data_IF_730973138137
#
_entry.id   IF_730973138137
#
_cell.length_a   1.000
_cell.length_b   1.000
_cell.length_c   1.000
_cell.angle_alpha   90.00
_cell.angle_beta   90.00
_cell.angle_gamma   90.00
#
_symmetry.space_group_name_H-M   'P 1'
#
loop_
_entity.id
_entity.type
_entity.pdbx_description
1 polymer ?
#
# COMPACT_ATOMS: atom_id res chain seq x y z
N UNK A 1 -8.62 4.93 7.45
CA UNK A 1 -9.48 6.22 7.57
C UNK A 1 -8.24 6.86 7.27
N UNK A 2 -8.96 8.05 6.78
CA UNK A 2 -8.23 9.61 6.34
C UNK A 2 -7.94 10.53 8.21
N UNK A 3 -8.94 10.37 8.97
CA UNK A 3 -8.59 10.87 10.46
C UNK A 3 -9.80 12.27 10.80
N UNK A 4 -10.22 12.51 9.65
CA UNK A 4 -10.64 13.65 9.97
C UNK A 4 -11.83 13.77 11.24
N UNK A 5 -12.57 13.00 11.12
CA UNK A 5 -13.70 12.22 12.30
C UNK A 5 -13.52 11.29 13.09
N UNK A 6 -11.84 11.27 13.62
CA UNK A 6 -11.64 10.17 14.42
C UNK A 6 -11.88 11.37 15.61
N UNK A 7 -12.66 10.66 16.74
CA UNK A 7 -13.15 11.21 18.11
C UNK A 7 -13.21 10.04 18.98
N UNK A 8 -13.19 10.24 20.16
CA UNK A 8 -13.12 9.42 21.65
C UNK A 8 -14.08 8.37 21.12
N UNK A 9 -15.43 7.96 20.44
CA UNK A 9 -15.94 7.25 20.29
C UNK A 9 -15.98 6.15 18.70
N UNK A 10 -15.19 6.46 18.27
CA UNK A 10 -14.06 6.17 17.29
C UNK A 10 -13.39 5.21 17.79
N UNK A 11 -12.49 5.81 18.64
CA UNK A 11 -11.29 5.53 19.55
C UNK A 11 -11.46 4.40 20.36
N UNK A 12 -12.71 4.98 20.67
CA UNK A 12 -13.09 3.70 21.40
C UNK A 12 -13.57 2.06 20.79
N UNK A 13 -14.52 2.56 19.80
CA UNK A 13 -14.67 1.47 18.87
C UNK A 13 -13.23 0.50 18.03
N UNK A 14 -12.42 0.92 17.62
CA UNK A 14 -11.38 0.67 16.93
C UNK A 14 -10.52 -0.09 17.69
N UNK A 15 -10.43 0.02 19.22
CA UNK A 15 -10.03 -0.14 20.39
C UNK A 15 -10.33 -1.80 20.43
N UNK A 16 -11.95 -1.91 20.99
CA UNK A 16 -12.84 -3.11 20.97
C UNK A 16 -12.96 -3.93 19.98
N UNK A 17 -12.80 -3.26 19.19
CA UNK A 17 -13.66 -4.27 17.61
C UNK A 17 -12.48 -4.47 16.77
N UNK A 18 -11.60 -3.45 16.04
CA UNK A 18 -10.56 -3.70 15.56
C UNK A 18 -9.61 -3.97 15.64
N UNK A 19 -9.16 -5.50 15.07
CA UNK A 19 -7.24 -6.56 15.73
C UNK A 19 -6.53 -5.02 14.88
N UNK A 20 -6.95 -4.53 13.66
CA UNK A 20 -5.59 -3.51 12.84
C UNK A 20 -6.65 -2.02 12.49
N UNK A 21 -5.84 -1.08 12.31
CA UNK A 21 -6.43 0.27 12.11
C UNK A 21 -5.19 0.64 11.01
N UNK A 22 -5.86 1.22 9.63
CA UNK A 22 -4.68 2.05 8.89
C UNK A 22 -4.85 3.23 9.02
N UNK A 23 -4.51 4.12 9.14
CA UNK A 23 -4.20 5.39 9.40
C UNK A 23 -3.68 6.39 7.93
N UNK A 24 -3.86 7.09 7.05
CA UNK A 24 -3.33 7.60 5.95
C UNK A 24 -2.73 9.05 6.11
N UNK A 25 -1.75 8.90 5.81
CA UNK A 25 -0.86 9.96 6.41
C UNK A 25 0.43 9.94 5.42
N UNK A 26 0.86 10.94 4.62
CA UNK A 26 1.85 10.56 3.08
C UNK A 26 3.15 11.06 3.53
N UNK A 27 3.56 11.62 5.06
CA UNK A 27 4.64 12.17 5.44
C UNK A 27 4.93 13.05 6.10
N UNK A 28 5.80 14.18 5.47
CA UNK A 28 5.87 15.60 6.02
C UNK A 28 4.84 16.59 5.26
N UNK A 29 4.21 17.66 6.29
CA UNK A 29 3.21 18.19 6.27
C UNK A 29 3.08 18.73 4.86
N UNK A 30 3.81 19.58 4.27
CA UNK A 30 3.83 20.20 2.71
C UNK A 30 3.41 18.71 1.71
N UNK A 31 3.99 18.08 2.07
CA UNK A 31 3.70 16.61 0.93
C UNK A 31 1.96 15.83 0.80
N UNK A 32 1.70 16.03 2.46
CA UNK A 32 0.53 15.53 2.71
C UNK A 32 -0.59 16.41 2.34
N UNK A 33 -0.86 17.56 2.90
CA UNK A 33 -1.28 18.61 2.13
C UNK A 33 -1.50 19.26 0.97
N UNK A 34 -0.79 18.74 0.03
CA UNK A 34 -0.73 19.15 -1.06
C UNK A 34 -1.73 17.95 -1.71
N UNK A 35 -2.15 17.12 -1.10
CA UNK A 35 -3.32 16.01 -1.97
C UNK A 35 -4.08 15.63 -0.67
N UNK A 36 -3.84 16.03 -0.12
CA UNK A 36 -4.82 15.45 0.99
C UNK A 36 -5.55 17.03 2.10
N UNK A 37 -6.08 16.94 1.49
CA UNK A 37 -7.23 18.60 1.71
C UNK A 37 -9.07 18.81 1.93
N UNK A 38 -9.12 19.32 3.06
CA UNK A 38 -10.35 19.43 3.50
C UNK A 38 -11.52 19.72 2.57
N UNK A 39 -12.84 19.97 2.34
CA UNK A 39 -13.53 20.12 1.75
C UNK A 39 -13.88 21.55 1.39
N UNK A 40 -12.68 22.68 1.79
CA UNK A 40 -12.26 24.30 1.83
C UNK A 40 -11.53 24.48 0.86
N UNK A 41 -10.43 22.82 0.98
CA UNK A 41 -9.24 23.20 0.15
C UNK A 41 -7.62 23.38 0.88
N UNK A 42 -7.78 23.31 2.61
CA UNK A 42 -6.90 23.31 3.45
C UNK A 42 -6.24 21.78 3.97
N UNK A 43 -5.08 22.17 4.11
CA UNK A 43 -4.23 20.80 4.43
C UNK A 43 -4.99 20.14 5.59
N UNK A 44 -5.04 18.91 5.37
CA UNK A 44 -5.58 17.86 6.65
C UNK A 44 -4.32 17.33 7.75
N UNK A 45 -3.28 17.99 7.56
CA UNK A 45 -1.86 16.86 8.41
C UNK A 45 -2.48 17.54 9.64
N UNK A 46 -2.99 19.26 10.02
CA UNK A 46 -2.62 19.68 11.67
C UNK A 46 -3.44 19.13 12.65
N UNK A 47 -4.84 18.91 11.85
CA UNK A 47 -6.03 18.51 12.38
C UNK A 47 -5.92 16.88 12.52
N UNK A 48 -4.98 15.89 11.95
CA UNK A 48 -5.44 14.64 11.65
C UNK A 48 -4.20 13.88 12.55
N UNK A 49 -2.60 14.55 12.59
CA UNK A 49 -2.02 13.96 13.58
C UNK A 49 -1.91 13.59 14.33
N UNK A 50 -2.62 14.85 15.57
CA UNK A 50 -2.93 14.79 17.28
C UNK A 50 -3.91 13.44 17.24
N UNK A 51 -5.11 13.18 16.42
CA UNK A 51 -5.62 12.23 16.63
C UNK A 51 -5.25 11.21 16.60
N UNK A 52 -4.26 10.79 15.30
CA UNK A 52 -3.68 9.73 15.09
C UNK A 52 -2.34 9.10 16.02
N UNK A 53 -1.92 10.29 16.44
CA UNK A 53 -0.92 9.43 17.65
C UNK A 53 -1.88 9.29 19.01
N UNK A 54 -2.67 9.86 18.99
CA UNK A 54 -4.00 9.51 20.45
C UNK A 54 -4.59 8.31 20.36
N UNK A 55 -4.82 8.15 19.19
CA UNK A 55 -5.76 6.47 18.39
C UNK A 55 -4.67 5.29 18.73
N UNK A 56 -3.10 6.10 18.21
CA UNK A 56 -1.85 4.56 18.51
C UNK A 56 -2.04 4.81 19.97
N UNK A 57 -1.55 5.22 20.55
CA UNK A 57 -1.73 5.07 22.25
C UNK A 57 -2.41 4.60 22.85
N UNK A 58 -3.97 5.07 22.68
CA UNK A 58 -5.15 4.13 22.87
C UNK A 58 -4.85 2.82 22.89
N UNK A 59 -4.33 2.36 21.81
CA UNK A 59 -4.27 0.77 21.22
C UNK A 59 -3.31 0.11 22.18
N UNK A 60 -2.36 0.66 22.75
CA UNK A 60 -1.69 -0.08 23.83
C UNK A 60 -0.87 -1.61 23.29
N UNK A 61 -0.27 -1.83 22.34
CA UNK A 61 0.21 -2.53 21.35
C UNK A 61 -0.40 -3.08 20.37
N UNK A 62 -1.47 -3.13 20.15
CA UNK A 62 -2.49 -3.83 19.33
C UNK A 62 -2.03 -2.88 17.41
N UNK A 63 -2.09 -3.84 16.75
CA UNK A 63 -1.60 -3.90 15.41
C UNK A 63 -2.10 -2.30 14.57
N UNK A 64 -1.45 -1.28 14.34
CA UNK A 64 -1.81 -0.14 12.90
C UNK A 64 -0.75 -0.06 11.95
N UNK A 65 -1.33 0.78 10.87
CA UNK A 65 -0.43 1.07 10.04
C UNK A 65 -0.63 2.41 9.93
N UNK A 66 0.05 3.58 9.50
CA UNK A 66 0.43 5.20 9.22
C UNK A 66 0.44 4.49 7.52
N UNK A 67 -0.18 4.79 6.62
CA UNK A 67 -0.05 4.55 4.71
C UNK A 67 0.15 5.71 4.52
N UNK A 68 1.17 5.62 3.86
CA UNK A 68 1.25 7.03 2.62
C UNK A 68 1.20 6.67 1.39
N UNK A 69 1.59 7.69 0.68
CA UNK A 69 1.72 7.19 -1.05
C UNK A 69 2.26 8.57 -1.04
N UNK A 70 3.18 7.63 -2.13
CA UNK A 70 4.73 8.41 -2.66
C UNK A 70 3.92 8.62 -4.30
N UNK A 71 4.80 9.75 -4.78
CA UNK A 71 4.38 10.57 -6.93
C UNK A 71 5.85 10.74 -7.03
N UNK A 72 5.24 11.42 -8.52
CA UNK A 72 6.33 12.22 -8.94
C UNK A 72 7.08 13.52 -7.83
N UNK A 73 6.04 13.93 -7.30
CA UNK A 73 6.38 15.19 -6.04
C UNK A 73 7.37 14.67 -5.23
N UNK A 74 7.27 13.51 -4.90
CA UNK A 74 8.35 12.84 -3.47
C UNK A 74 8.17 11.82 -3.70
N UNK A 75 9.73 11.76 -4.99
CA UNK A 75 10.36 10.34 -5.29
C UNK A 75 11.43 10.10 -4.31
N UNK A 76 11.80 10.85 -3.04
CA UNK A 76 12.61 11.07 -2.01
C UNK A 76 11.88 10.63 -0.83
N UNK A 77 10.73 9.85 -0.78
CA UNK A 77 10.23 8.95 -0.24
C UNK A 77 10.04 8.81 1.58
N UNK A 78 11.92 8.62 1.44
CA UNK A 78 12.47 8.25 2.77
C UNK A 78 11.80 8.92 3.77
N UNK A 79 11.92 10.33 3.42
CA UNK A 79 12.29 11.77 4.25
C UNK A 79 10.55 11.52 4.98
N UNK A 80 9.78 11.31 4.03
CA UNK A 80 8.32 11.23 5.06
C UNK A 80 8.08 10.02 5.52
N UNK A 81 9.15 8.98 5.89
CA UNK A 81 8.93 7.82 6.35
C UNK A 81 9.54 8.46 7.38
N UNK A 82 10.85 9.05 7.31
CA UNK A 82 11.34 9.31 8.96
C UNK A 82 10.77 10.44 9.51
N UNK A 83 9.84 11.48 8.97
CA UNK A 83 9.57 12.40 9.13
C UNK A 83 7.93 11.44 10.44
N UNK A 84 7.33 10.37 9.46
CA UNK A 84 6.60 9.50 10.66
C UNK A 84 7.08 9.21 11.70
N UNK A 85 8.64 8.56 11.87
CA UNK A 85 8.82 7.96 12.46
C UNK A 85 9.31 8.83 13.75
N UNK A 86 9.63 10.06 13.65
CA UNK A 86 10.09 10.95 14.49
C UNK A 86 8.53 11.34 14.88
N UNK A 87 7.60 11.66 14.29
CA UNK A 87 6.25 12.07 15.11
C UNK A 87 6.34 10.85 16.07
N UNK A 88 6.72 9.30 16.20
CA UNK A 88 6.76 8.26 17.25
C UNK A 88 5.90 7.01 16.81
N UNK A 89 5.65 6.91 15.30
CA UNK A 89 4.70 5.71 14.56
C UNK A 89 5.92 4.91 14.22
N UNK A 90 5.75 4.00 14.56
CA UNK A 90 6.70 2.52 14.51
C UNK A 90 6.24 1.59 13.29
N UNK A 91 4.87 1.49 12.96
CA UNK A 91 4.35 1.05 12.13
C UNK A 91 3.83 1.32 10.95
N UNK A 92 4.95 1.39 9.61
CA UNK A 92 4.75 2.67 8.70
C UNK A 92 4.50 1.41 6.91
N UNK A 93 3.58 2.61 6.43
CA UNK A 93 3.97 1.64 5.01
C UNK A 93 3.41 2.59 4.00
N UNK A 94 4.42 3.40 2.67
CA UNK A 94 3.92 3.92 2.16
C UNK A 94 4.39 2.82 0.53
N UNK A 95 3.46 3.93 -0.20
CA UNK A 95 2.99 2.68 -1.85
C UNK A 95 3.43 3.47 -2.89
N UNK A 96 3.68 3.13 -4.02
CA UNK A 96 3.81 4.16 -5.10
C UNK A 96 2.36 4.39 -5.58
N UNK A 97 2.11 6.04 -6.13
CA UNK A 97 0.86 6.45 -6.43
C UNK A 97 0.53 5.02 -7.76
N UNK A 98 -0.96 4.69 -7.56
CA UNK A 98 -1.57 4.48 -8.67
C UNK A 98 -2.07 5.50 -9.50
N UNK A 99 -1.54 5.67 -10.68
CA UNK A 99 -1.73 6.51 -11.45
C UNK A 99 -1.77 6.49 -13.51
N UNK A 100 -2.82 6.89 -14.18
CA UNK A 100 -2.73 6.74 -15.30
C UNK A 100 -1.72 7.74 -15.98
N UNK A 101 -1.16 7.04 -16.93
CA UNK A 101 -0.26 7.77 -17.87
C UNK A 101 -0.60 9.21 -18.82
N UNK A 102 0.48 10.10 -18.18
CA UNK A 102 0.22 11.46 -18.29
C UNK A 102 -0.80 12.24 -17.34
N UNK A 103 -0.92 11.81 -15.80
CA UNK A 103 -1.05 11.81 -14.76
C UNK A 103 0.18 12.68 -14.13
N UNK A 104 -0.02 14.05 -13.45
CA UNK A 104 1.08 14.64 -13.19
C UNK A 104 1.56 13.79 -11.79
N UNK A 105 1.43 13.38 -11.25
CA UNK A 105 1.53 12.50 -10.17
C UNK A 105 1.92 11.07 -10.80
N UNK A 106 2.03 10.79 -11.75
CA UNK A 106 2.49 9.76 -12.18
C UNK A 106 3.88 9.52 -12.40
N UNK A 107 4.50 8.34 -11.72
CA UNK A 107 6.04 8.02 -11.28
C UNK A 107 7.00 8.24 -12.78
N UNK A 108 7.81 8.80 -12.97
CA UNK A 108 8.94 8.58 -14.21
C UNK A 108 9.84 8.03 -14.63
N UNK A 109 10.40 7.20 -15.33
CA UNK A 109 11.91 6.85 -15.62
C UNK A 109 12.85 7.13 -14.47
N UNK A 110 12.95 8.46 -14.16
CA UNK A 110 14.03 9.35 -13.33
C UNK A 110 13.68 8.97 -12.14
N UNK A 111 12.24 9.14 -11.73
CA UNK A 111 11.76 9.03 -10.40
C UNK A 111 12.29 7.26 -9.90
N UNK A 112 11.74 6.46 -10.27
CA UNK A 112 12.08 4.98 -10.72
C UNK A 112 13.82 4.73 -9.69
N UNK A 113 14.57 5.46 -10.67
CA UNK A 113 16.17 5.26 -10.12
C UNK A 113 16.22 5.83 -8.69
N UNK A 114 15.75 6.89 -8.60
CA UNK A 114 15.67 7.27 -7.07
C UNK A 114 14.98 7.10 -5.95
N UNK A 115 13.79 6.48 -6.64
CA UNK A 115 12.95 5.49 -5.48
C UNK A 115 13.83 4.43 -5.32
N UNK A 116 14.08 3.70 -6.37
CA UNK A 116 15.00 2.82 -5.84
C UNK A 116 16.13 2.47 -4.49
N UNK A 117 17.29 3.85 -4.76
CA UNK A 117 17.78 4.19 -3.92
C UNK A 117 17.53 4.51 -2.50
N UNK A 118 15.94 5.63 -2.66
CA UNK A 118 15.59 5.75 -1.48
C UNK A 118 15.09 3.84 -0.71
N UNK A 119 14.72 3.22 -1.26
CA UNK A 119 14.83 1.63 -1.23
C UNK A 119 15.95 0.88 0.02
N UNK A 120 16.89 1.19 -1.00
CA UNK A 120 18.36 0.98 -0.12
C UNK A 120 18.43 2.21 1.47
N UNK A 121 18.47 3.26 1.08
CA UNK A 121 18.39 3.78 1.95
C UNK A 121 17.65 3.98 3.50
N UNK A 122 16.09 3.63 3.04
CA UNK A 122 15.50 2.78 4.42
C UNK A 122 15.76 1.77 4.48
N UNK A 123 16.21 0.51 3.88
CA UNK A 123 16.86 -0.55 4.62
C UNK A 123 17.98 -0.55 5.54
N UNK A 124 18.97 0.49 5.37
CA UNK A 124 20.05 0.89 6.03
C UNK A 124 19.75 1.39 7.05
N UNK A 125 18.94 2.75 7.16
CA UNK A 125 18.80 3.50 8.51
C UNK A 125 17.47 2.20 9.38
N UNK A 126 16.55 1.12 8.83
CA UNK A 126 16.45 0.43 10.00
C UNK A 126 16.93 -0.61 10.87
N UNK A 127 18.12 -0.70 10.11
CA UNK A 127 19.18 -2.00 10.39
C UNK A 127 19.73 -0.87 11.37
N UNK A 128 19.99 0.55 11.08
CA UNK A 128 20.81 1.19 12.27
C UNK A 128 19.92 1.59 13.50
N UNK A 129 18.92 1.78 13.23
CA UNK A 129 17.70 2.23 14.05
C UNK A 129 17.66 1.02 15.21
N UNK A 130 17.46 0.16 14.73
CA UNK A 130 17.69 -1.87 15.58
C UNK A 130 18.13 -1.46 15.96
N UNK A 131 19.63 -1.46 15.64
CA UNK A 131 20.99 -1.94 17.01
C UNK A 131 20.79 -0.63 17.97
N UNK A 132 20.63 0.78 17.16
CA UNK A 132 19.72 1.86 18.67
C UNK A 132 18.81 1.42 19.38
N UNK A 133 18.03 0.50 19.31
CA UNK A 133 17.07 0.23 20.08
C UNK A 133 15.82 0.92 19.89
N UNK A 134 15.75 1.37 18.85
CA UNK A 134 13.72 2.20 18.32
C UNK A 134 14.35 1.90 17.10
N UNK A 135 13.63 0.74 17.08
CA UNK A 135 13.06 -0.42 15.65
C UNK A 135 12.13 0.66 14.44
N UNK A 136 11.56 0.33 13.83
CA UNK A 136 10.35 0.85 13.11
C UNK A 136 10.19 -0.50 12.17
N UNK A 137 9.45 -0.47 12.33
CA UNK A 137 8.52 -1.65 11.02
C UNK A 137 8.56 -0.95 9.34
N UNK A 138 8.57 -1.52 8.37
CA UNK A 138 8.21 -1.39 7.31
C UNK A 138 7.04 -2.07 6.55
N UNK A 139 6.04 -2.29 6.17
CA UNK A 139 5.43 -3.29 5.66
C UNK A 139 5.97 -4.05 4.72
N UNK A 140 6.58 -3.06 3.77
CA UNK A 140 7.30 -3.96 2.57
C UNK A 140 8.17 -4.46 2.48
N UNK A 141 8.67 -4.52 3.75
CA UNK A 141 10.00 -5.63 3.69
C UNK A 141 9.86 -6.68 4.93
N UNK A 142 8.50 -6.49 5.23
CA UNK A 142 7.78 -7.94 6.10
C UNK A 142 8.15 -9.21 4.99
N UNK A 143 9.09 -10.24 5.26
CA UNK A 143 9.27 -11.03 4.38
C UNK A 143 9.84 -12.05 5.19
N UNK A 144 8.45 -13.09 5.15
CA UNK A 144 8.83 -14.59 5.80
C UNK A 144 9.80 -15.14 4.58
N UNK A 145 10.64 -15.46 5.17
CA UNK A 145 11.71 -16.76 4.26
C UNK A 145 11.10 -18.54 4.46
N UNK A 146 10.73 -18.23 5.47
CA UNK A 146 10.97 -20.03 6.07
C UNK A 146 9.21 -20.58 6.14
N UNK A 147 8.03 -19.61 6.31
CA UNK A 147 6.84 -20.11 5.96
C UNK A 147 5.98 -19.59 5.01
N UNK A 148 5.66 -18.34 5.06
CA UNK A 148 5.58 -17.26 3.97
C UNK A 148 3.40 -17.96 4.32
N UNK A 149 2.87 -17.05 3.27
CA UNK A 149 1.40 -17.30 2.97
C UNK A 149 1.33 -18.58 2.08
N UNK A 150 0.13 -19.06 1.89
CA UNK A 150 0.31 -20.65 1.49
C UNK A 150 0.45 -20.36 -0.33
N UNK A 151 0.55 -21.37 -1.04
CA UNK A 151 0.90 -20.92 -2.98
C UNK A 151 -0.18 -20.36 -3.38
N UNK A 152 -1.80 -20.77 -3.01
CA UNK A 152 -2.78 -19.84 -3.37
C UNK A 152 -2.53 -18.56 -3.13
N UNK A 153 -2.11 -17.84 -2.10
CA UNK A 153 -1.79 -16.70 -1.53
C UNK A 153 -0.82 -15.83 -2.42
N UNK A 154 0.55 -16.68 -2.44
CA UNK A 154 1.66 -16.52 -3.05
C UNK A 154 1.07 -15.78 -5.16
N UNK A 155 0.09 -16.59 -5.68
CA UNK A 155 -0.10 -16.58 -6.90
C UNK A 155 -1.43 -15.69 -7.30
N UNK A 156 -2.18 -15.60 -6.51
CA UNK A 156 -3.40 -14.76 -6.55
C UNK A 156 -3.18 -13.02 -6.00
N UNK A 157 -1.88 -13.18 -4.78
CA UNK A 157 -2.00 -11.72 -4.86
C UNK A 157 -3.15 -10.84 -3.72
N UNK A 158 -3.25 -9.78 -3.66
CA UNK A 158 -4.38 -8.86 -2.85
C UNK A 158 -5.72 -10.04 -2.95
N UNK A 159 -6.33 -10.56 -3.91
CA UNK A 159 -7.40 -11.13 -4.31
C UNK A 159 -8.29 -10.07 -4.53
N UNK A 160 -8.38 -9.11 -5.14
CA UNK A 160 -9.11 -7.89 -5.84
C UNK A 160 -10.18 -8.85 -6.64
N UNK A 161 -11.64 -8.70 -6.90
CA UNK A 161 -12.67 -9.08 -7.39
C UNK A 161 -12.94 -10.49 -6.32
N UNK A 162 -12.36 -10.92 -5.98
CA UNK A 162 -12.79 -12.11 -5.64
C UNK A 162 -12.94 -12.35 -4.03
N UNK A 163 -11.91 -12.23 -3.13
CA UNK A 163 -11.98 -12.30 -1.83
C UNK A 163 -11.69 -10.34 -1.15
N UNK A 164 -11.35 -9.81 -1.91
CA UNK A 164 -11.34 -8.26 -1.64
C UNK A 164 -12.60 -7.48 -2.58
N UNK A 165 -13.28 -6.84 -2.22
CA UNK A 165 -14.08 -5.63 -3.23
C UNK A 165 -14.36 -4.45 -2.25
N UNK A 166 -14.66 -3.37 -3.35
CA UNK A 166 -14.72 -2.46 -2.58
C UNK A 166 -16.36 -2.30 -2.59
N UNK A 167 -17.05 -1.44 -1.56
CA UNK A 167 -18.33 -1.02 -1.47
C UNK A 167 -18.47 0.53 -1.54
N UNK A 168 -19.05 0.99 -2.45
CA UNK A 168 -18.90 2.52 -2.56
C UNK A 168 -20.43 2.79 -1.51
N UNK A 169 -20.62 4.26 -1.09
CA UNK A 169 -21.53 4.86 -0.15
C UNK A 169 -23.05 4.24 -0.51
N UNK A 170 -23.28 3.94 -1.80
CA UNK A 170 -24.79 3.77 -2.62
C UNK A 170 -24.81 2.07 -2.49
N UNK A 171 -23.98 1.24 -1.79
CA UNK A 171 -23.77 -0.37 -1.56
C UNK A 171 -23.24 -0.78 -3.45
N UNK A 172 -22.84 -0.34 -3.71
CA UNK A 172 -22.33 -0.69 -5.35
C UNK A 172 -21.10 -1.53 -5.05
N UNK A 173 -20.73 -2.52 -5.81
CA UNK A 173 -19.74 -3.33 -5.45
C UNK A 173 -18.20 -3.12 -6.96
N UNK A 174 -17.40 -3.41 -6.50
CA UNK A 174 -16.22 -3.34 -7.72
C UNK A 174 -14.93 -4.20 -7.21
N UNK A 175 -14.02 -4.31 -7.83
CA UNK A 175 -13.01 -5.45 -7.25
C UNK A 175 -11.89 -4.74 -6.55
N UNK A 176 -11.54 -3.11 -6.95
CA UNK A 176 -11.28 -2.96 -5.71
C UNK A 176 -11.80 -1.27 -5.69
N UNK A 177 -10.59 -1.00 -4.80
CA UNK A 177 -11.28 1.18 -4.93
C UNK A 177 -11.05 1.58 -6.20
N UNK A 178 -9.89 1.46 -6.93
CA UNK A 178 -8.90 1.40 -7.77
C UNK A 178 -10.04 1.56 -9.34
N UNK A 179 -10.74 0.87 -9.01
CA UNK A 179 -12.45 0.76 -10.31
C UNK A 179 -13.34 1.20 -9.55
N UNK A 180 -13.46 1.70 -8.43
CA UNK A 180 -14.99 2.38 -8.71
C UNK A 180 -15.51 3.70 -9.51
N UNK A 181 -16.18 3.87 -10.19
CA UNK A 181 -16.40 4.63 -10.93
C UNK A 181 -16.46 4.12 -12.34
N UNK A 182 -15.76 3.23 -12.87
CA UNK A 182 -15.23 2.46 -14.27
C UNK A 182 -16.71 1.12 -14.15
N UNK A 183 -17.64 1.76 -15.07
CA UNK A 183 -19.31 1.00 -15.41
C UNK A 183 -18.31 -0.51 -16.05
N UNK A 184 -17.17 -0.73 -16.14
CA UNK A 184 -17.12 -2.12 -17.24
C UNK A 184 -16.70 -3.08 -15.77
N UNK A 185 -15.91 -2.35 -14.65
CA UNK A 185 -15.83 -3.25 -13.68
C UNK A 185 -17.01 -3.50 -12.34
N UNK A 186 -18.29 -2.63 -12.73
CA UNK A 186 -19.51 -3.16 -11.66
C UNK A 186 -19.56 -4.01 -11.75
N UNK A 187 -19.60 -5.08 -10.34
CA UNK A 187 -19.96 -6.52 -9.83
C UNK A 187 -21.18 -6.44 -9.60
N UNK A 188 -22.06 -5.29 -9.59
CA UNK A 188 -23.51 -5.65 -8.77
C UNK A 188 -23.57 -4.43 -7.54
N UNK A 189 -24.18 -5.20 -6.45
CA UNK A 189 -24.64 -4.33 -5.02
C UNK A 189 -24.61 -5.49 -4.10
N UNK A 190 -24.84 -4.51 -2.78
CA UNK A 190 -24.73 -5.39 -1.50
C UNK A 190 -26.18 -6.46 -1.37
N UNK A 191 -26.99 -5.91 -2.15
CA UNK A 191 -28.38 -6.45 -1.99
C UNK A 191 -28.56 -8.00 -2.59
N UNK A 192 -27.79 -7.77 -3.82
CA UNK A 192 -28.04 -8.89 -4.83
C UNK A 192 -26.62 -9.33 -4.67
N UNK A 193 -25.45 -9.41 -4.12
CA UNK A 193 -24.51 -9.68 -4.32
C UNK A 193 -23.68 -9.60 -5.42
N UNK A 194 -22.65 -10.27 -6.06
CA UNK A 194 -21.74 -10.18 -7.38
C UNK A 194 -22.96 -10.55 -8.63
N UNK A 195 -23.62 -9.89 -9.21
CA UNK A 195 -24.36 -10.22 -10.38
C UNK A 195 -23.31 -10.20 -11.46
N UNK A 196 -22.38 -9.46 -11.84
CA UNK A 196 -21.39 -9.45 -12.88
C UNK A 196 -20.06 -10.56 -12.72
N UNK A 197 -20.59 -12.19 -13.26
CA UNK A 197 -19.61 -13.05 -12.87
C UNK A 197 -18.62 -13.31 -13.56
N UNK A 198 -18.66 -12.37 -15.28
CA UNK A 198 -17.73 -12.15 -16.29
C UNK A 198 -16.72 -11.38 -15.36
N UNK A 199 -16.72 -10.34 -14.80
CA UNK A 199 -15.73 -9.69 -14.18
C UNK A 199 -14.84 -10.30 -13.04
N UNK A 200 -15.62 -10.95 -11.89
CA UNK A 200 -15.38 -11.72 -11.49
C UNK A 200 -14.27 -12.96 -11.47
N UNK A 201 -14.68 -13.70 -12.68
CA UNK A 201 -13.97 -14.64 -13.57
C UNK A 201 -12.43 -13.91 -14.09
N UNK A 202 -12.76 -13.02 -14.59
CA UNK A 202 -11.78 -12.15 -15.01
C UNK A 202 -10.14 -11.81 -14.16
N UNK A 203 -11.12 -11.07 -13.11
CA UNK A 203 -10.07 -11.52 -11.74
C UNK A 203 -9.84 -12.71 -11.23
N UNK A 204 -10.37 -13.61 -11.06
CA UNK A 204 -10.01 -15.02 -10.59
C UNK A 204 -8.94 -15.18 -11.54
N UNK A 205 -9.35 -15.37 -12.68
CA UNK A 205 -8.13 -15.65 -13.59
C UNK A 205 -7.01 -15.21 -13.28
N UNK A 206 -6.96 -13.67 -12.94
CA UNK A 206 -5.77 -12.73 -13.06
C UNK A 206 -4.71 -13.00 -11.97
N UNK A 207 -3.84 -13.92 -12.38
CA UNK A 207 -2.44 -14.04 -10.81
C UNK A 207 -1.55 -14.11 -11.84
N UNK A 208 -0.27 -14.30 -11.05
CA UNK A 208 1.34 -14.31 -11.87
C UNK A 208 1.16 -15.30 -12.81
N UNK A 209 0.54 -16.66 -12.99
CA UNK A 209 1.02 -17.44 -14.21
C UNK A 209 0.25 -16.87 -15.53
N UNK A 210 -0.71 -15.70 -15.03
CA UNK A 210 -1.64 -15.60 -16.44
C UNK A 210 -1.03 -14.33 -17.17
N UNK A 211 0.33 -13.74 -16.23
CA UNK A 211 1.15 -12.54 -17.15
C UNK A 211 2.04 -13.19 -17.71
N UNK A 212 2.30 -12.68 -18.61
CA UNK A 212 3.53 -13.17 -19.61
C UNK A 212 4.62 -13.04 -19.23
N UNK A 213 5.19 -11.97 -19.08
CA UNK A 213 6.30 -11.08 -18.48
C UNK A 213 7.13 -12.30 -16.64
N UNK A 214 5.69 -12.36 -16.28
CA UNK A 214 5.48 -13.37 -14.60
C UNK A 214 6.58 -14.25 -14.81
N UNK A 215 6.07 -15.53 -15.47
CA UNK A 215 6.25 -17.08 -15.90
C UNK A 215 7.89 -17.20 -15.79
N UNK A 216 8.89 -16.64 -16.01
CA UNK A 216 10.50 -16.98 -15.34
C UNK A 216 11.13 -15.90 -14.81
N UNK A 217 10.12 -15.00 -13.95
CA UNK A 217 10.14 -13.73 -13.05
C UNK A 217 10.69 -14.46 -11.78
N UNK A 218 11.83 -14.45 -11.15
CA UNK A 218 12.31 -14.66 -10.20
C UNK A 218 11.51 -13.95 -8.56
N UNK A 219 10.75 -12.81 -9.14
CA UNK A 219 10.42 -12.25 -7.53
C UNK A 219 8.57 -12.91 -7.83
N UNK A 220 8.02 -13.85 -8.64
CA UNK A 220 6.79 -13.56 -8.70
C UNK A 220 5.94 -14.44 -7.62
N UNK A 221 6.64 -15.28 -6.84
CA UNK A 221 5.96 -15.87 -5.77
C UNK A 221 5.89 -15.19 -4.55
N UNK A 222 6.40 -14.31 -4.48
CA UNK A 222 6.56 -12.66 -3.62
C UNK A 222 5.90 -11.57 -4.10
N UNK A 223 5.90 -11.06 -5.08
CA UNK A 223 5.63 -10.02 -6.31
C UNK A 223 3.76 -10.59 -6.31
N UNK A 224 3.29 -12.01 -6.30
CA UNK A 224 2.25 -12.11 -6.75
C UNK A 224 1.67 -11.61 -7.79
N UNK A 225 2.64 -11.42 -9.48
CA UNK A 225 1.96 -10.58 -10.35
C UNK A 225 1.73 -9.53 -10.05
N UNK A 226 1.89 -8.78 -9.25
CA UNK A 226 1.75 -6.90 -8.94
C UNK A 226 0.35 -6.11 -9.34
N UNK A 227 -0.11 -5.44 -9.02
CA UNK A 227 -1.19 -4.47 -8.82
C UNK A 227 -1.86 -4.90 -10.26
N UNK A 228 -3.39 -5.20 -10.61
CA UNK A 228 -4.14 -5.45 -11.48
C UNK A 228 -4.49 -3.92 -12.13
N UNK A 229 -4.88 -2.93 -10.99
CA UNK A 229 -5.66 -1.23 -11.47
C UNK A 229 -3.86 -0.96 -11.98
N UNK A 230 -2.84 -0.94 -11.45
CA UNK A 230 -1.75 -0.26 -12.14
C UNK A 230 -1.45 -0.90 -13.64
N UNK A 231 -1.31 -2.98 -13.70
CA UNK A 231 -1.51 -3.04 -15.06
C UNK A 231 -2.76 -2.66 -16.17
N UNK A 232 -3.82 -2.00 -15.38
CA UNK A 232 -4.79 -1.65 -16.14
C UNK A 232 -4.81 -0.07 -16.76
N UNK A 233 -4.44 0.62 -16.04
CA UNK A 233 -3.54 1.86 -15.81
C UNK A 233 -2.64 2.01 -17.41
N UNK A 234 -1.79 0.88 -16.85
CA UNK A 234 -0.42 1.27 -18.15
C UNK A 234 -0.66 0.93 -19.38
N UNK A 235 -1.88 -0.62 -19.30
CA UNK A 235 -1.41 -1.44 -20.75
C UNK A 235 -3.07 -1.45 -21.13
N UNK A 236 -4.63 -1.56 -20.83
CA UNK A 236 -6.01 -1.15 -20.89
C UNK A 236 -6.23 -2.73 -20.61
N UNK A 237 -5.56 -3.54 -20.09
CA UNK A 237 -5.43 -4.93 -19.47
C UNK A 237 -5.21 -5.07 -17.95
N UNK A 238 -6.03 -5.69 -17.25
CA UNK A 238 -5.98 -6.37 -15.77
C UNK A 238 -4.67 -7.21 -15.65
N UNK A 239 -4.34 -7.95 -16.82
CA UNK A 239 -3.38 -9.06 -17.09
C UNK A 239 -1.78 -8.71 -17.47
N UNK A 240 -2.01 -7.51 -17.84
CA UNK A 240 -0.82 -6.76 -18.45
C UNK A 240 0.61 -6.54 -17.59
N UNK A 241 1.39 -5.71 -17.80
CA UNK A 241 2.56 -5.61 -16.78
C UNK A 241 2.77 -3.87 -16.71
N UNK A 242 3.09 -3.69 -15.27
CA UNK A 242 3.34 -2.11 -14.79
C UNK A 242 4.95 -2.66 -14.97
N UNK A 243 5.94 -2.11 -15.53
CA UNK A 243 7.08 -2.30 -15.54
C UNK A 243 8.14 -1.79 -14.59
N UNK A 244 7.71 -0.40 -14.37
CA UNK A 244 7.57 0.32 -13.12
C UNK A 244 7.74 -0.15 -11.65
N UNK A 245 6.23 -1.16 -11.49
CA UNK A 245 5.96 -1.76 -10.56
C UNK A 245 6.99 -3.21 -9.79
N UNK A 246 7.12 -3.54 -11.25
CA UNK A 246 8.02 -4.80 -11.43
C UNK A 246 9.29 -4.91 -10.85
N UNK A 247 9.97 -3.61 -11.01
CA UNK A 247 11.14 -3.03 -10.99
C UNK A 247 11.57 -2.18 -9.31
N UNK A 248 10.57 -1.60 -8.86
CA UNK A 248 10.17 -1.33 -7.27
C UNK A 248 10.07 -2.62 -6.80
N UNK A 249 9.40 -3.42 -7.14
CA UNK A 249 8.68 -4.47 -5.84
C UNK A 249 10.21 -5.54 -5.67
N UNK A 250 10.73 -5.79 -6.96
CA UNK A 250 12.18 -6.83 -6.94
C UNK A 250 13.44 -6.16 -6.06
N UNK A 251 13.44 -4.57 -6.60
CA UNK A 251 14.12 -3.46 -5.72
C UNK A 251 13.80 -4.00 -3.97
N UNK A 252 12.34 -3.76 -3.33
CA UNK A 252 11.85 -3.90 -2.21
C UNK A 252 12.56 -5.52 -1.80
N UNK A 253 12.30 -6.38 -2.45
CA UNK A 253 12.28 -8.07 -1.94
C UNK A 253 14.00 -7.84 -1.93
N UNK A 254 15.04 -7.63 -2.98
CA UNK A 254 16.08 -7.33 -2.79
C UNK A 254 17.03 -6.67 -1.07
N UNK A 255 16.25 -5.62 -1.06
CA UNK A 255 16.57 -4.88 0.52
C UNK A 255 15.97 -5.92 1.31
N UNK A 256 14.82 -6.14 1.59
CA UNK A 256 14.39 -7.22 2.46
C UNK A 256 15.21 -8.38 3.18
N UNK A 257 15.72 -8.58 1.67
CA UNK A 257 16.28 -10.20 1.87
C UNK A 257 18.04 -9.84 2.56
N UNK A 258 18.24 -8.86 1.97
CA UNK A 258 20.17 -8.06 2.75
C UNK A 258 19.40 -7.99 3.92
N UNK A 259 17.99 -7.10 4.48
CA UNK A 259 18.42 -6.96 5.70
C UNK A 259 17.59 -7.90 6.59
N UNK A 260 17.02 -9.20 6.29
CA UNK A 260 17.21 -10.82 6.84
C UNK A 260 18.43 -11.44 6.93
N UNK A 261 19.41 -11.48 5.75
CA UNK A 261 20.57 -11.55 5.75
C UNK A 261 21.04 -11.42 7.20
N UNK A 262 21.61 -9.71 7.32
CA UNK A 262 22.26 -8.87 8.01
C UNK A 262 21.52 -9.68 9.61
N UNK A 263 20.60 -9.47 9.91
CA UNK A 263 19.88 -9.64 11.05
C UNK A 263 19.71 -11.28 11.69
N UNK A 264 20.26 -12.69 10.56
CA UNK A 264 21.05 -13.56 11.27
C UNK A 264 22.50 -13.73 11.34
N UNK A 265 23.23 -12.73 10.62
CA UNK A 265 24.56 -12.30 11.04
C UNK A 265 25.11 -11.71 12.31
N UNK A 266 24.08 -11.09 13.17
CA UNK A 266 24.35 -10.67 14.11
C UNK A 266 24.03 -11.60 15.66
#
# INVERSE_FOLDING_TARGET
TNGMLIDEDVIDFADRQMSNVVLSLDGRKEIHDRLRVDYKGNGSYDAIVPKFKRLVESRGGKDYYIRGTFTHANPDFTKDVFHMADLGFTQLSMEPVVAAEGDPAALTSEDIEIVKQQYEILAQDMLRRQREGRPITFYHYMLDLEHGPCIYKRISGCGSGTEYMAVTPWGELYPCHQFVGDEKYSMGDIWKGVTNKEVQDEFKCCNAYAREGCKDCWAKLYCSGGCAANAYHATGSITGIYEYGCDLFKKRIECAIMMKVSEASE
#
